data_IF_317082837199
#
_entry.id   IF_317082837199
#
_cell.length_a   1.000
_cell.length_b   1.000
_cell.length_c   1.000
_cell.angle_alpha   90.00
_cell.angle_beta   90.00
_cell.angle_gamma   90.00
#
_symmetry.space_group_name_H-M   'P 1'
#
loop_
_entity.id
_entity.type
_entity.pdbx_description
1 polymer ?
#
# COMPACT_ATOMS: atom_id res chain seq x y z
N UNK A 1 -12.07 -24.22 -4.36
CA UNK A 1 -11.84 -23.01 -5.05
C UNK A 1 -10.91 -21.63 -4.77
N UNK A 2 -11.40 -21.31 -3.50
CA UNK A 2 -11.39 -20.47 -2.16
C UNK A 2 -9.61 -20.34 -2.04
N UNK A 3 -9.03 -21.66 -1.54
CA UNK A 3 -7.54 -22.29 -1.83
C UNK A 3 -6.63 -21.93 -2.57
N UNK A 4 -6.97 -21.33 -3.99
CA UNK A 4 -6.61 -20.95 -5.47
C UNK A 4 -6.21 -19.26 -5.19
N UNK A 5 -7.42 -18.95 -4.81
CA UNK A 5 -7.07 -17.52 -4.74
C UNK A 5 -6.44 -16.85 -3.85
N UNK A 6 -6.33 -17.14 -2.35
CA UNK A 6 -5.59 -16.77 -1.15
C UNK A 6 -4.68 -18.03 -0.86
N UNK A 7 -3.61 -17.37 -1.13
CA UNK A 7 -1.78 -17.74 -0.76
C UNK A 7 -1.24 -17.79 0.76
N UNK A 8 -1.16 -18.69 1.07
CA UNK A 8 -0.82 -18.59 2.99
C UNK A 8 0.52 -18.49 2.51
N UNK A 9 1.45 -18.50 1.16
CA UNK A 9 2.72 -17.69 1.58
C UNK A 9 3.02 -16.29 0.31
N UNK A 10 3.79 -15.39 0.99
CA UNK A 10 3.81 -14.36 0.10
C UNK A 10 4.17 -14.30 -1.23
N UNK A 11 3.32 -13.68 -1.99
CA UNK A 11 3.71 -13.44 -3.27
C UNK A 11 4.68 -12.80 -3.82
N UNK A 12 5.29 -11.78 -3.26
CA UNK A 12 6.26 -11.35 -3.40
C UNK A 12 7.55 -12.27 -3.30
N UNK A 13 7.46 -13.28 -2.08
CA UNK A 13 8.51 -14.13 -2.33
C UNK A 13 8.72 -15.45 -2.91
N UNK A 14 7.69 -15.30 -3.51
CA UNK A 14 7.21 -15.90 -4.89
C UNK A 14 7.87 -15.69 -6.15
N UNK A 15 7.59 -14.40 -6.34
CA UNK A 15 7.85 -13.96 -7.59
C UNK A 15 9.35 -13.14 -7.95
N UNK A 16 9.85 -13.04 -6.24
CA UNK A 16 11.25 -12.38 -6.14
C UNK A 16 12.27 -12.43 -7.51
N UNK A 17 12.45 -13.36 -8.15
CA UNK A 17 13.27 -13.81 -9.00
C UNK A 17 12.89 -12.81 -10.15
N UNK A 18 11.22 -12.87 -10.24
CA UNK A 18 10.53 -12.06 -11.55
C UNK A 18 10.91 -10.18 -11.22
N UNK A 19 10.70 -10.17 -10.09
CA UNK A 19 11.09 -8.69 -9.60
C UNK A 19 12.14 -7.79 -10.16
N UNK A 20 12.86 -8.98 -9.44
CA UNK A 20 14.54 -8.31 -9.52
C UNK A 20 14.66 -8.86 -11.18
N UNK A 21 14.45 -9.64 -11.89
CA UNK A 21 14.96 -9.20 -13.21
C UNK A 21 14.21 -7.94 -13.64
N UNK A 22 12.84 -7.98 -13.37
CA UNK A 22 12.37 -6.73 -13.85
C UNK A 22 12.90 -5.08 -13.36
N UNK A 23 13.38 -5.09 -11.91
CA UNK A 23 13.84 -3.85 -11.58
C UNK A 23 15.02 -3.76 -12.14
N UNK A 24 16.22 -4.76 -12.51
CA UNK A 24 17.29 -4.77 -13.28
C UNK A 24 17.10 -4.25 -14.82
N UNK A 25 15.86 -4.89 -15.52
CA UNK A 25 15.70 -3.56 -16.56
C UNK A 25 15.47 -2.53 -16.35
N UNK A 26 14.52 -2.25 -15.04
CA UNK A 26 14.67 -0.65 -15.07
C UNK A 26 15.65 -0.07 -14.69
N UNK A 27 16.87 -0.71 -14.37
CA UNK A 27 18.49 -0.14 -14.50
C UNK A 27 18.07 0.32 -12.77
N UNK A 28 17.90 -0.04 -12.20
CA UNK A 28 17.71 0.48 -10.50
C UNK A 28 18.59 -1.15 -9.82
N UNK A 29 19.81 -0.63 -9.52
CA UNK A 29 20.45 -1.70 -8.48
C UNK A 29 19.95 -2.61 -7.81
N UNK A 30 21.09 -3.80 -7.21
CA UNK A 30 19.86 -4.44 -5.81
C UNK A 30 20.19 -4.16 -4.67
N UNK A 31 20.93 -3.15 -4.56
CA UNK A 31 20.51 -2.38 -3.01
C UNK A 31 19.30 -1.77 -2.88
N UNK A 32 18.16 -1.80 -4.06
CA UNK A 32 17.12 -1.97 -3.82
C UNK A 32 16.04 -2.68 -3.33
N UNK A 33 16.43 -4.12 -3.74
CA UNK A 33 16.18 -5.09 -3.51
C UNK A 33 16.32 -5.78 -2.18
N UNK A 34 17.58 -5.31 -1.58
CA UNK A 34 17.81 -5.68 -0.21
C UNK A 34 17.32 -5.51 1.12
N UNK A 35 17.05 -3.74 0.88
CA UNK A 35 16.42 -3.26 1.97
C UNK A 35 15.46 -2.95 2.08
N UNK A 36 14.62 -3.63 1.30
CA UNK A 36 13.49 -3.41 1.55
C UNK A 36 12.10 -4.39 2.46
N UNK A 37 13.07 -5.01 3.60
CA UNK A 37 12.46 -6.31 4.39
C UNK A 37 11.15 -5.59 4.80
N UNK A 38 11.18 -4.29 5.64
CA UNK A 38 10.68 -4.19 6.63
C UNK A 38 8.63 -4.00 5.94
N UNK A 39 8.86 -3.67 4.87
CA UNK A 39 7.51 -3.65 3.82
C UNK A 39 7.36 -4.91 3.43
N UNK A 40 8.29 -5.58 3.19
CA UNK A 40 8.08 -7.02 2.00
C UNK A 40 7.42 -8.17 3.21
N UNK A 41 8.06 -7.60 4.41
CA UNK A 41 7.71 -8.94 4.99
C UNK A 41 6.33 -9.63 6.00
N UNK A 42 5.42 -8.83 5.10
CA UNK A 42 4.35 -9.09 5.45
C UNK A 42 3.10 -9.02 3.44
N UNK A 43 3.67 -8.50 2.68
CA UNK A 43 3.41 -7.94 1.30
C UNK A 43 2.08 -7.75 1.47
N UNK A 44 1.35 -7.53 2.42
CA UNK A 44 -0.21 -6.97 2.63
C UNK A 44 -0.90 -6.42 1.35
N UNK A 45 -0.11 -5.00 1.44
CA UNK A 45 -0.99 -4.29 -0.18
C UNK A 45 -1.04 -5.08 -1.11
N UNK A 46 0.25 -5.59 -1.62
CA UNK A 46 0.38 -6.57 -2.77
C UNK A 46 -0.61 -7.89 -3.30
N UNK A 47 -0.50 -8.40 -1.61
CA UNK A 47 -1.35 -9.72 -1.89
C UNK A 47 -2.85 -9.12 -1.70
N UNK A 48 -3.19 -8.23 -1.19
CA UNK A 48 -4.92 -7.45 -1.31
C UNK A 48 -4.92 -6.94 -2.67
N UNK A 49 -4.18 -6.83 -3.02
CA UNK A 49 -4.06 -5.95 -4.60
C UNK A 49 -4.34 -7.15 -5.49
N UNK A 50 -3.23 -8.50 -5.60
CA UNK A 50 -3.42 -9.97 -6.10
C UNK A 50 -4.61 -10.39 -6.14
N UNK A 51 -5.36 -10.37 -4.73
CA UNK A 51 -6.43 -11.49 -4.22
C UNK A 51 -7.54 -10.55 -5.15
N UNK A 52 -7.64 -9.04 -5.21
CA UNK A 52 -8.55 -8.13 -5.63
C UNK A 52 -8.63 -8.45 -7.03
N UNK A 53 -7.75 -8.72 -7.77
CA UNK A 53 -7.31 -9.12 -9.86
C UNK A 53 -7.98 -10.22 -9.67
N UNK A 54 -7.66 -11.57 -8.89
CA UNK A 54 -7.87 -12.98 -8.64
C UNK A 54 -9.09 -13.16 -8.91
N UNK A 55 -9.99 -12.43 -7.97
CA UNK A 55 -11.61 -12.52 -7.27
C UNK A 55 -11.96 -11.66 -8.71
N UNK A 56 -11.63 -10.93 -9.81
CA UNK A 56 -12.02 -10.58 -10.45
C UNK A 56 -11.65 -11.45 -11.84
N UNK A 57 -11.14 -12.36 -11.94
CA UNK A 57 -10.58 -13.35 -12.95
C UNK A 57 -9.30 -12.26 -14.02
N UNK A 58 -8.76 -11.79 -12.98
CA UNK A 58 -7.76 -10.30 -13.90
C UNK A 58 -6.42 -11.68 -13.80
N UNK A 59 -5.23 -11.82 -15.44
CA UNK A 59 -4.42 -12.22 -15.04
C UNK A 59 -3.24 -11.03 -14.14
N UNK A 60 -2.41 -11.62 -13.06
CA UNK A 60 -1.43 -11.00 -12.26
C UNK A 60 -0.17 -10.48 -12.77
N UNK A 61 0.38 -11.22 -14.40
CA UNK A 61 1.04 -10.35 -15.22
C UNK A 61 0.79 -9.54 -15.92
N UNK A 62 -0.69 -9.33 -16.45
CA UNK A 62 -0.95 -7.85 -17.17
C UNK A 62 -0.63 -6.80 -15.62
N UNK A 63 -0.53 -6.81 -15.10
CA UNK A 63 -0.70 -5.92 -13.74
C UNK A 63 0.46 -5.92 -12.90
N UNK A 64 1.93 -6.79 -13.35
CA UNK A 64 2.72 -6.84 -12.82
C UNK A 64 3.65 -5.54 -12.37
N UNK A 65 3.76 -4.60 -13.63
CA UNK A 65 4.05 -3.01 -13.90
C UNK A 65 3.59 -2.33 -12.75
N UNK A 66 1.98 -2.20 -12.19
CA UNK A 66 1.29 -1.76 -10.95
C UNK A 66 1.83 -2.30 -9.74
N UNK A 67 2.42 -3.99 -9.52
CA UNK A 67 2.81 -4.26 -8.29
C UNK A 67 4.07 -3.47 -8.34
N UNK A 68 4.65 -3.64 -9.30
CA UNK A 68 6.54 -2.99 -8.92
C UNK A 68 6.38 -1.54 -8.85
N UNK A 69 5.28 -0.44 -9.40
CA UNK A 69 5.26 1.30 -8.73
C UNK A 69 4.50 0.78 -7.49
N UNK A 70 3.68 -0.36 -7.12
CA UNK A 70 3.47 -0.20 -5.83
C UNK A 70 4.87 0.33 -4.64
N UNK A 71 5.56 -1.26 -4.94
CA UNK A 71 6.45 -1.14 -4.69
C UNK A 71 7.32 -0.09 -4.40
N UNK A 72 8.09 0.54 -5.60
CA UNK A 72 8.68 1.34 -5.36
C UNK A 72 8.02 2.66 -4.83
N UNK A 73 7.05 3.12 -5.04
CA UNK A 73 6.36 4.38 -4.28
C UNK A 73 6.70 3.79 -2.86
N UNK A 74 6.32 2.72 -2.07
CA UNK A 74 6.98 2.95 -0.75
C UNK A 74 7.99 2.94 0.04
N UNK A 75 9.18 2.19 -1.10
CA UNK A 75 10.53 2.40 -1.23
C UNK A 75 10.93 3.50 -0.79
N UNK A 76 10.50 4.84 -1.53
CA UNK A 76 10.89 6.20 -2.13
C UNK A 76 10.54 6.92 -0.88
N UNK A 77 9.10 6.59 -0.14
CA UNK A 77 8.47 6.77 1.02
C UNK A 77 9.25 6.68 2.28
N UNK A 78 9.62 5.60 2.29
CA UNK A 78 9.97 4.76 3.41
C UNK A 78 11.85 5.49 3.64
N UNK A 79 12.48 5.83 2.58
CA UNK A 79 13.51 6.67 2.43
C UNK A 79 13.32 7.92 3.07
N UNK A 80 12.40 8.66 3.03
CA UNK A 80 12.08 9.52 3.54
C UNK A 80 12.49 10.17 5.29
N UNK A 81 12.00 8.54 5.72
CA UNK A 81 12.39 8.68 6.83
C UNK A 81 13.26 7.26 7.86
N UNK A 82 13.76 6.24 7.07
CA UNK A 82 14.58 5.94 7.60
C UNK A 82 16.03 6.08 6.55
N UNK A 83 16.68 6.72 6.52
CA UNK A 83 17.98 6.66 5.98
C UNK A 83 18.66 5.71 5.81
N UNK A 84 18.48 5.06 4.28
CA UNK A 84 19.04 4.04 3.69
C UNK A 84 20.15 4.56 3.18
N UNK A 85 21.63 5.05 3.27
CA UNK A 85 22.66 5.48 2.18
C UNK A 85 22.88 4.95 0.84
N UNK A 86 22.99 3.65 0.97
CA UNK A 86 22.70 2.86 -0.30
C UNK A 86 21.73 3.22 -1.64
N UNK A 87 20.17 3.12 -0.56
CA UNK A 87 19.07 3.33 -1.37
C UNK A 87 18.75 4.71 -1.40
N UNK A 88 19.56 5.82 -0.89
CA UNK A 88 18.94 7.03 -1.02
C UNK A 88 20.18 7.63 -2.07
N UNK A 89 21.22 6.86 -2.51
CA UNK A 89 22.31 7.32 -3.83
C UNK A 89 21.59 6.69 -5.12
N UNK A 90 20.07 6.26 -4.78
CA UNK A 90 19.21 5.43 -6.24
C UNK A 90 17.88 6.27 -6.23
N UNK A 91 17.71 7.85 -5.41
CA UNK A 91 16.16 8.05 -5.03
C UNK A 91 16.35 8.81 -6.43
N UNK A 92 16.80 9.58 -7.34
CA UNK A 92 16.92 10.23 -8.48
C UNK A 92 16.07 9.00 -9.57
N UNK A 93 16.76 8.18 -9.71
CA UNK A 93 16.57 6.66 -10.51
C UNK A 93 14.97 6.12 -9.81
N UNK A 94 15.09 5.92 -8.61
CA UNK A 94 13.53 5.37 -8.75
C UNK A 94 12.70 6.02 -8.44
N UNK A 95 12.72 7.74 -8.48
CA UNK A 95 11.75 8.56 -9.00
C UNK A 95 11.17 8.88 -10.63
N UNK A 96 12.03 8.58 -11.23
CA UNK A 96 12.23 8.32 -12.26
C UNK A 96 11.35 7.22 -13.01
N UNK A 97 11.49 6.45 -12.38
CA UNK A 97 11.01 5.05 -13.36
C UNK A 97 9.40 4.58 -12.40
N UNK A 98 9.64 5.90 -11.69
CA UNK A 98 7.81 6.11 -10.65
C UNK A 98 7.30 6.54 -12.10
N UNK A 99 8.05 7.75 -12.30
CA UNK A 99 6.85 8.67 -13.12
C UNK A 99 6.80 8.19 -14.54
N UNK A 100 7.67 7.28 -14.89
CA UNK A 100 7.59 6.28 -16.46
C UNK A 100 6.69 5.73 -16.25
N UNK A 101 6.79 4.36 -14.97
CA UNK A 101 5.07 3.65 -14.71
C UNK A 101 4.13 3.87 -14.45
N UNK A 102 3.87 5.63 -13.87
CA UNK A 102 2.71 6.12 -13.66
C UNK A 102 2.47 6.64 -15.06
N UNK A 103 2.92 7.12 -15.28
CA UNK A 103 2.23 7.84 -17.29
C UNK A 103 1.70 6.42 -17.38
N UNK A 104 2.11 5.63 -17.69
CA UNK A 104 1.53 3.84 -18.41
C UNK A 104 0.74 3.54 -17.89
N UNK A 105 0.34 4.01 -16.41
CA UNK A 105 -0.77 3.28 -15.71
C UNK A 105 -1.77 3.75 -15.22
N UNK A 106 -1.44 5.34 -14.68
CA UNK A 106 -2.18 5.87 -14.21
C UNK A 106 -2.82 6.96 -14.91
N UNK A 107 -3.93 5.86 -15.86
CA UNK A 107 -4.01 7.39 -16.79
C UNK A 107 -5.97 8.39 -16.20
N UNK A 108 -6.19 7.44 -15.40
CA UNK A 108 -7.94 7.96 -14.69
C UNK A 108 -7.49 8.00 -13.65
N UNK A 109 -7.26 9.38 -12.76
CA UNK A 109 -6.74 9.53 -12.11
C UNK A 109 -8.20 10.00 -10.72
N UNK A 110 -8.08 9.47 -9.52
CA UNK A 110 -8.84 9.75 -8.28
C UNK A 110 -7.98 10.92 -7.54
N UNK A 111 -8.66 12.04 -7.69
CA UNK A 111 -8.27 12.99 -6.24
C UNK A 111 -8.99 13.21 -4.85
N UNK A 112 -8.75 12.64 -3.89
CA UNK A 112 -9.39 12.86 -3.13
C UNK A 112 -8.82 12.66 -1.21
N UNK A 113 -9.01 13.43 -0.25
CA UNK A 113 -8.01 13.47 0.99
C UNK A 113 -9.17 12.89 2.12
N UNK A 114 -9.42 11.86 2.33
CA UNK A 114 -9.73 10.74 3.26
C UNK A 114 -9.01 11.46 4.49
N UNK A 115 -7.80 11.63 4.48
CA UNK A 115 -6.54 11.86 5.05
C UNK A 115 -7.39 13.07 6.12
N UNK A 116 -7.25 13.95 5.34
CA UNK A 116 -7.63 15.45 5.79
C UNK A 116 -9.71 15.13 7.17
N UNK A 117 -10.19 14.20 5.98
CA UNK A 117 -11.49 13.82 6.66
C UNK A 117 -11.15 13.34 8.35
N UNK A 118 -10.54 12.68 8.10
CA UNK A 118 -10.17 11.66 9.24
C UNK A 118 -9.34 12.62 10.26
N UNK A 119 -8.80 13.34 9.96
CA UNK A 119 -7.88 13.67 10.84
C UNK A 119 -9.05 15.24 11.53
N UNK A 120 -10.31 15.48 10.76
CA UNK A 120 -10.61 17.00 10.76
C UNK A 120 -11.10 17.30 12.53
N UNK A 121 -11.50 16.49 13.38
CA UNK A 121 -11.56 16.50 14.99
C UNK A 121 -10.18 16.14 15.63
N UNK A 122 -8.88 16.12 15.39
CA UNK A 122 -7.65 16.45 15.52
C UNK A 122 -6.47 17.56 15.56
N UNK A 123 -6.11 18.23 16.57
CA UNK A 123 -5.23 19.05 16.20
C UNK A 123 -4.00 18.86 15.72
N UNK A 124 -4.14 19.03 14.42
CA UNK A 124 -3.10 18.77 13.79
C UNK A 124 -1.68 19.07 14.08
N UNK A 125 -1.41 20.70 14.54
CA UNK A 125 -0.86 21.84 15.26
C UNK A 125 0.45 20.80 16.37
N UNK A 126 -0.34 19.72 17.06
CA UNK A 126 0.19 18.67 17.96
C UNK A 126 1.55 18.21 17.83
N UNK A 127 2.81 18.24 18.00
CA UNK A 127 3.82 17.81 17.48
C UNK A 127 3.68 15.90 17.51
N UNK A 128 2.88 15.45 18.63
CA UNK A 128 2.68 14.12 18.71
C UNK A 128 1.85 13.86 17.38
N UNK A 129 0.90 14.20 16.73
CA UNK A 129 -0.02 14.19 16.18
C UNK A 129 1.15 14.42 14.55
N UNK A 130 1.20 15.59 14.53
CA UNK A 130 1.95 16.50 13.35
C UNK A 130 2.75 15.09 11.97
N UNK A 131 3.59 14.48 12.79
CA UNK A 131 4.30 13.73 12.08
C UNK A 131 3.54 12.11 11.80
N UNK A 132 2.26 12.12 12.40
CA UNK A 132 1.17 11.24 11.34
C UNK A 132 0.55 11.64 9.81
N UNK A 133 0.58 13.15 9.68
CA UNK A 133 -0.35 13.76 8.81
C UNK A 133 0.80 14.05 7.43
N UNK A 134 -0.25 14.02 6.39
CA UNK A 134 0.36 15.10 5.32
C UNK A 134 0.65 13.92 4.28
N UNK A 135 0.38 12.55 4.50
CA UNK A 135 0.52 11.75 3.39
C UNK A 135 -0.10 11.37 2.39
N UNK A 136 -1.18 12.31 2.18
CA UNK A 136 -2.18 12.26 0.92
C UNK A 136 -2.16 11.96 0.26
N UNK A 137 -0.65 12.17 -0.26
CA UNK A 137 -0.03 12.31 -1.38
C UNK A 137 0.06 10.43 -2.07
N UNK A 138 0.75 9.72 -0.79
CA UNK A 138 1.24 8.49 -0.82
C UNK A 138 0.02 7.62 -0.77
N UNK A 139 -0.94 7.97 -0.33
CA UNK A 139 -2.61 7.70 -0.21
C UNK A 139 -3.04 7.27 -1.60
N UNK A 140 -3.32 8.60 -1.86
CA UNK A 140 -4.03 8.90 -3.50
C UNK A 140 -3.03 7.78 -4.54
N UNK A 141 -1.43 7.57 -4.45
CA UNK A 141 -0.90 7.50 -5.55
C UNK A 141 -1.63 6.05 -5.97
N UNK A 142 -1.37 5.31 -3.87
CA UNK A 142 -1.20 3.73 -4.10
C UNK A 142 -2.85 3.17 -4.43
N UNK A 143 -3.59 4.34 -4.13
CA UNK A 143 -5.47 4.20 -4.22
C UNK A 143 -5.74 4.02 -6.10
N UNK A 144 -5.06 4.78 -6.58
CA UNK A 144 -5.31 5.00 -8.11
C UNK A 144 -4.29 3.71 -8.80
N UNK A 145 -3.60 2.88 -8.15
CA UNK A 145 -3.10 1.88 -8.68
C UNK A 145 -4.42 0.85 -8.41
N UNK A 146 -4.41 0.79 -6.70
CA UNK A 146 -5.83 -0.02 -6.54
C UNK A 146 -6.94 0.39 -7.72
N UNK A 147 -7.43 1.17 -8.43
CA UNK A 147 -8.67 1.72 -8.82
C UNK A 147 -8.00 1.08 -9.93
N UNK A 148 -6.60 1.30 -10.95
CA UNK A 148 -6.76 1.17 -12.15
C UNK A 148 -7.48 -0.22 -13.34
N UNK A 149 -7.20 -1.20 -12.53
CA UNK A 149 -7.80 -2.55 -13.04
C UNK A 149 -9.17 -2.64 -13.39
N UNK A 150 -10.07 -2.06 -12.35
CA UNK A 150 -11.45 -1.45 -11.93
C UNK A 150 -12.51 -0.54 -12.47
N UNK A 151 -11.40 0.21 -12.98
CA UNK A 151 -12.45 1.42 -13.40
C UNK A 151 -13.07 1.52 -14.58
N UNK A 152 -13.89 0.28 -15.31
CA UNK A 152 -15.02 0.14 -15.75
C UNK A 152 -16.16 -0.46 -15.08
N UNK A 153 -15.57 -0.94 -13.99
CA UNK A 153 -16.64 -1.59 -12.86
C UNK A 153 -17.55 -0.39 -12.20
N UNK A 154 -18.77 -0.52 -11.75
CA UNK A 154 -19.70 0.21 -11.66
C UNK A 154 -19.14 0.62 -9.84
N UNK A 155 -19.20 -0.44 -9.16
CA UNK A 155 -17.61 0.25 -7.95
C UNK A 155 -16.70 0.71 -7.81
N UNK A 156 -16.15 0.71 -8.71
CA UNK A 156 -14.60 1.19 -9.48
C UNK A 156 -14.11 1.90 -7.86
N UNK A 157 -14.80 2.45 -7.32
CA UNK A 157 -14.63 3.77 -6.11
C UNK A 157 -14.41 3.15 -4.95
N UNK A 158 -14.93 2.13 -4.81
CA UNK A 158 -14.56 1.18 -3.98
C UNK A 158 -13.20 0.71 -3.71
N UNK A 159 -13.08 0.21 -4.74
CA UNK A 159 -11.20 -0.03 -5.08
C UNK A 159 -10.60 0.75 -4.61
N UNK A 160 -10.57 2.20 -5.27
CA UNK A 160 -10.17 3.47 -4.82
C UNK A 160 -9.57 3.72 -3.02
N UNK A 161 -10.83 3.61 -2.83
CA UNK A 161 -11.20 4.43 -1.47
C UNK A 161 -10.31 3.06 -0.15
N UNK A 162 -10.85 1.72 -0.86
CA UNK A 162 -10.18 0.36 0.01
C UNK A 162 -8.74 0.43 -0.25
N UNK A 163 -7.91 0.79 -1.15
CA UNK A 163 -6.50 1.20 -1.36
C UNK A 163 -5.94 2.57 -0.51
N UNK A 164 -6.65 3.58 -0.75
CA UNK A 164 -6.53 4.68 0.27
C UNK A 164 -6.39 4.33 1.84
N UNK A 165 -7.32 3.73 2.50
CA UNK A 165 -7.11 3.33 3.56
C UNK A 165 -6.12 2.36 4.52
N UNK A 166 -6.27 1.60 3.08
CA UNK A 166 -5.16 0.31 3.71
C UNK A 166 -3.91 0.79 3.57
N UNK A 167 -3.48 1.74 2.62
CA UNK A 167 -2.08 2.30 3.05
C UNK A 167 -1.90 3.07 3.69
N UNK A 168 -3.48 4.03 4.35
CA UNK A 168 -3.13 4.73 5.60
C UNK A 168 -2.98 3.62 6.71
N UNK A 169 -3.44 2.79 6.79
CA UNK A 169 -3.68 2.28 8.06
C UNK A 169 -2.18 1.17 8.04
N UNK A 170 -1.59 1.00 6.71
CA UNK A 170 0.04 0.58 7.02
C UNK A 170 1.17 1.53 7.30
N UNK A 171 0.57 2.53 7.01
CA UNK A 171 1.41 4.20 6.98
C UNK A 171 1.39 4.08 8.61
N UNK A 172 0.01 4.55 9.30
CA UNK A 172 -0.10 4.74 10.59
C UNK A 172 0.58 3.64 11.78
N UNK A 173 0.46 2.35 11.16
CA UNK A 173 0.94 0.86 11.85
C UNK A 173 2.94 0.97 11.51
N UNK A 174 3.57 1.60 10.67
CA UNK A 174 4.62 1.73 10.37
C UNK A 174 5.45 3.24 11.31
N UNK A 175 4.99 4.23 10.90
CA UNK A 175 5.00 5.24 11.61
C UNK A 175 5.43 5.21 13.17
N UNK A 176 4.21 4.62 13.74
CA UNK A 176 3.88 4.15 15.31
C UNK A 176 4.76 3.61 15.65
N UNK A 177 5.51 2.57 15.24
CA UNK A 177 6.62 2.15 15.77
C UNK A 177 7.95 2.54 15.02
N UNK A 178 8.05 3.43 14.32
CA UNK A 178 9.77 3.69 13.91
C UNK A 178 9.73 4.81 14.88
N UNK A 179 8.43 5.53 14.80
CA UNK A 179 8.94 7.29 16.31
C UNK A 179 8.39 6.50 17.78
N UNK A 180 8.47 4.86 18.33
CA UNK A 180 8.43 4.20 18.97
C UNK A 180 6.96 4.79 20.47
N UNK A 181 6.15 5.24 19.80
CA UNK A 181 4.99 6.13 19.90
C UNK A 181 3.94 5.28 20.61
N UNK A 182 3.85 4.05 21.15
CA UNK A 182 2.81 3.22 21.60
C UNK A 182 1.75 3.62 22.52
N UNK A 183 1.95 4.89 23.32
CA UNK A 183 1.37 5.55 23.95
C UNK A 183 0.21 6.53 23.47
N UNK A 184 0.71 6.85 22.06
CA UNK A 184 -0.20 7.46 21.40
C UNK A 184 -2.09 7.34 21.33
N UNK A 185 -3.14 7.69 22.45
CA UNK A 185 -4.26 7.23 22.01
C UNK A 185 -5.17 8.06 20.80
N UNK A 186 -4.59 9.22 20.50
CA UNK A 186 -5.06 9.83 19.39
C UNK A 186 -4.86 8.65 17.97
N UNK A 187 -3.75 9.02 17.96
CA UNK A 187 -3.39 7.69 16.77
C UNK A 187 -4.09 6.48 17.02
N UNK A 188 -4.10 6.25 18.27
CA UNK A 188 -5.00 4.85 18.34
C UNK A 188 -6.48 4.93 17.98
N UNK A 189 -7.03 6.04 18.50
CA UNK A 189 -8.19 6.22 18.11
C UNK A 189 -8.23 6.36 16.04
N UNK A 190 -7.72 7.02 15.71
CA UNK A 190 -7.03 7.35 13.68
C UNK A 190 -7.68 5.89 13.72
N UNK A 191 -6.31 5.44 13.82
CA UNK A 191 -5.88 3.98 13.73
C UNK A 191 -7.51 2.77 13.36
N UNK A 192 -8.16 3.11 14.54
CA UNK A 192 -9.58 2.56 14.19
C UNK A 192 -10.69 2.97 13.62
N UNK A 193 -10.78 3.94 13.60
CA UNK A 193 -11.48 4.73 12.35
C UNK A 193 -10.77 4.33 11.13
N UNK A 194 -9.92 4.11 10.93
CA UNK A 194 -9.05 4.31 9.66
C UNK A 194 -9.02 2.06 9.25
N UNK A 195 -9.41 1.93 10.17
CA UNK A 195 -9.40 0.38 10.53
C UNK A 195 -11.19 -0.07 9.66
N UNK A 196 -11.87 0.51 10.68
CA UNK A 196 -13.49 0.39 10.19
C UNK A 196 -14.02 0.62 9.35
N UNK A 197 -13.09 1.67 8.44
CA UNK A 197 -13.27 2.44 6.74
C UNK A 197 -12.77 0.89 5.96
N UNK A 198 -11.97 0.12 6.09
CA UNK A 198 -11.06 -0.57 5.67
C UNK A 198 -12.03 -2.02 5.08
N UNK A 199 -12.58 -2.16 6.33
CA UNK A 199 -13.32 -3.39 6.75
C UNK A 199 -14.66 -3.02 6.27
N UNK A 200 -15.35 -2.07 5.99
CA UNK A 200 -16.44 -1.90 5.51
C UNK A 200 -16.43 -1.69 4.17
N UNK A 201 -15.40 -1.41 3.45
CA UNK A 201 -15.18 -1.21 2.01
C UNK A 201 -14.94 -2.59 1.14
N UNK A 202 -14.03 -3.60 2.21
CA UNK A 202 -13.80 -4.74 2.23
C UNK A 202 -15.21 -5.55 1.96
N UNK A 203 -16.25 -5.47 2.35
CA UNK A 203 -16.94 -5.78 2.90
C UNK A 203 -18.05 -5.31 1.54
N UNK A 204 -18.53 -4.58 1.23
CA UNK A 204 -19.00 -3.69 0.08
C UNK A 204 -18.08 -4.49 -1.42
N UNK A 205 -16.94 -5.01 -1.64
CA UNK A 205 -16.48 -5.09 -2.27
C UNK A 205 -16.17 -6.63 -2.66
N UNK A 206 -16.39 -7.42 -1.41
CA UNK A 206 -15.89 -9.06 -1.52
C UNK A 206 -16.80 -9.37 -0.54
N UNK A 207 -18.33 -9.22 -0.52
CA UNK A 207 -18.71 -9.75 0.96
C UNK A 207 -18.50 -11.51 1.55
N UNK A 208 -18.64 -12.01 0.66
CA UNK A 208 -17.99 -13.55 0.21
C UNK A 208 -16.66 -14.39 1.05
N UNK A 209 -15.31 -13.19 0.63
CA UNK A 209 -14.44 -13.28 1.49
C UNK A 209 -13.56 -12.25 2.20
N UNK A 210 -14.68 -11.65 2.73
CA UNK A 210 -14.48 -10.08 3.73
C UNK A 210 -14.00 -11.09 5.05
N UNK A 211 -14.17 -11.83 5.48
CA UNK A 211 -13.19 -12.84 6.80
C UNK A 211 -11.61 -13.31 6.00
N UNK A 212 -11.61 -13.41 4.98
CA UNK A 212 -10.24 -13.65 4.62
C UNK A 212 -9.44 -12.50 4.75
N UNK A 213 -9.43 -11.39 3.91
CA UNK A 213 -9.05 -9.73 3.92
C UNK A 213 -8.93 -9.41 5.12
N UNK A 214 -9.72 -9.61 6.30
CA UNK A 214 -10.03 -9.20 7.39
C UNK A 214 -8.89 -9.72 8.62
N UNK A 215 -9.03 -11.14 8.08
CA UNK A 215 -7.76 -11.64 8.99
C UNK A 215 -6.47 -12.05 8.62
N UNK A 216 -5.71 -11.20 7.11
CA UNK A 216 -4.73 -10.89 6.89
C UNK A 216 -4.32 -9.88 7.48
N UNK A 217 -5.15 -8.64 7.59
CA UNK A 217 -4.88 -7.13 7.92
C UNK A 217 -4.68 -7.25 9.81
N UNK A 218 -5.85 -8.07 10.18
CA UNK A 218 -5.80 -8.36 11.47
C UNK A 218 -4.07 -9.05 12.08
N UNK A 219 -4.00 -10.20 11.33
CA UNK A 219 -2.47 -10.90 11.13
C UNK A 219 -1.70 -10.01 11.29
N UNK A 220 -1.33 -9.02 10.30
CA UNK A 220 -0.40 -8.48 9.78
C UNK A 220 -0.18 -6.75 10.88
N UNK A 221 -1.28 -6.31 11.92
CA UNK A 221 -1.27 -5.42 12.49
C UNK A 221 -1.20 -5.82 14.02
N UNK A 222 -1.31 -7.23 14.36
CA UNK A 222 -0.73 -7.87 15.59
C UNK A 222 0.79 -8.17 15.49
N UNK A 223 1.36 -8.21 14.60
CA UNK A 223 2.95 -8.73 14.31
C UNK A 223 3.75 -7.23 14.27
N UNK A 224 3.09 -6.26 14.14
CA UNK A 224 4.23 -4.46 13.51
C UNK A 224 3.32 -3.64 14.85
#
# INVERSE_FOLDING_TARGET
MAGQIFERSGWVKKNNNKIRKKLFKLKLSSVVLKDFKTFDEKDILIKNFVYLLRLNNFDEQEYFDSIILIRLVLIYYHMQYVRHPGVKGEEIKILKVIKELEQKILVNKINTNHEKEIFANVKIDDPSIAKYYRFDLLYNFIANIFYQPFMKKRNAKLYFDYGYYLVFLINLTVMKKLFKDSANVEIYKIKLDVTANCHYLIGEITPLYFNNFVQQINYFLQKY
#
